data_IF_497748041097
#
_entry.id   IF_497748041097
#
_cell.length_a   1.000
_cell.length_b   1.000
_cell.length_c   1.000
_cell.angle_alpha   90.00
_cell.angle_beta   90.00
_cell.angle_gamma   90.00
#
_symmetry.space_group_name_H-M   'P 1'
#
loop_
_entity.id
_entity.type
_entity.pdbx_description
1 polymer ?
#
# COMPACT_ATOMS: atom_id res chain seq x y z
N UNK A 1 -6.59 -26.75 26.27
CA UNK A 1 -6.55 -26.30 24.53
C UNK A 1 -8.14 -26.18 24.38
N UNK A 2 -8.73 -24.62 24.31
CA UNK A 2 -9.67 -23.64 24.38
C UNK A 2 -10.62 -24.01 22.99
N UNK A 3 -11.79 -24.32 23.18
CA UNK A 3 -12.39 -24.30 21.94
C UNK A 3 -12.38 -22.91 20.67
N UNK A 4 -12.32 -21.77 21.52
CA UNK A 4 -11.53 -20.50 20.33
C UNK A 4 -10.20 -21.04 19.80
N UNK A 5 -9.17 -21.09 20.64
CA UNK A 5 -8.10 -21.62 19.54
C UNK A 5 -8.07 -23.22 18.79
N UNK A 6 -9.36 -23.72 18.64
CA UNK A 6 -9.25 -24.55 17.34
C UNK A 6 -10.10 -24.07 16.46
N UNK A 7 -11.19 -22.97 16.56
CA UNK A 7 -12.16 -22.70 15.93
C UNK A 7 -10.94 -21.47 14.91
N UNK A 8 -10.35 -20.73 15.78
CA UNK A 8 -9.30 -19.67 15.18
C UNK A 8 -8.46 -20.56 13.91
N UNK A 9 -8.05 -21.50 14.65
CA UNK A 9 -6.65 -22.25 13.78
C UNK A 9 -7.75 -23.20 12.05
N UNK A 10 -8.80 -23.59 12.40
CA UNK A 10 -9.48 -23.81 11.17
C UNK A 10 -9.79 -22.96 10.03
N UNK A 11 -10.20 -21.47 10.88
CA UNK A 11 -10.75 -20.23 9.85
C UNK A 11 -9.16 -20.18 9.43
N UNK A 12 -8.04 -20.07 9.74
CA UNK A 12 -6.38 -19.40 9.29
C UNK A 12 -6.50 -20.38 8.24
N UNK A 13 -6.39 -22.17 8.38
CA UNK A 13 -6.27 -22.94 7.86
C UNK A 13 -7.26 -23.02 6.30
N UNK A 14 -8.63 -22.58 6.14
CA UNK A 14 -9.28 -22.34 5.16
C UNK A 14 -8.85 -21.45 4.21
N UNK A 15 -8.50 -20.31 4.79
CA UNK A 15 -8.08 -18.92 3.88
C UNK A 15 -7.05 -19.28 3.51
N UNK A 16 -5.73 -19.84 3.64
CA UNK A 16 -4.69 -20.62 3.41
C UNK A 16 -5.08 -21.26 2.13
N UNK A 17 -5.75 -22.28 2.75
CA UNK A 17 -6.14 -22.93 1.13
C UNK A 17 -6.51 -22.28 0.04
N UNK A 18 -7.68 -21.24 0.23
CA UNK A 18 -8.13 -20.32 -0.89
C UNK A 18 -7.56 -19.85 -1.34
N UNK A 19 -6.17 -19.24 -0.04
CA UNK A 19 -5.42 -18.25 -1.49
C UNK A 19 -4.28 -19.12 -2.11
N UNK A 20 -3.91 -20.32 -1.54
CA UNK A 20 -2.92 -21.31 -2.10
C UNK A 20 -3.49 -21.58 -3.91
N UNK A 21 -4.86 -22.21 -3.66
CA UNK A 21 -5.74 -22.25 -5.06
C UNK A 21 -5.64 -21.10 -5.66
N UNK A 22 -5.83 -20.05 -5.16
CA UNK A 22 -5.82 -18.29 -5.97
C UNK A 22 -4.47 -17.53 -6.20
N UNK A 23 -3.48 -18.60 -6.32
CA UNK A 23 -1.97 -17.96 -6.00
C UNK A 23 -1.79 -17.72 -7.22
N UNK A 24 -2.12 -18.25 -8.35
CA UNK A 24 -2.59 -17.73 -10.27
C UNK A 24 -2.95 -16.47 -10.46
N UNK A 25 -2.50 -15.46 -10.96
CA UNK A 25 -3.15 -14.24 -11.65
C UNK A 25 -4.36 -15.04 -12.49
N UNK A 26 -5.71 -14.43 -12.17
CA UNK A 26 -6.54 -14.28 -13.26
C UNK A 26 -6.02 -13.02 -14.10
N UNK A 27 -7.27 -13.12 -15.37
CA UNK A 27 -7.85 -11.91 -16.26
C UNK A 27 -7.67 -10.29 -15.18
N UNK A 28 -9.10 -10.77 -13.90
CA UNK A 28 -8.83 -9.52 -13.46
C UNK A 28 -7.94 -9.45 -12.42
N UNK A 29 -6.84 -10.22 -11.60
CA UNK A 29 -6.07 -9.73 -11.08
C UNK A 29 -5.38 -9.05 -11.79
N UNK A 30 -5.02 -9.33 -12.86
CA UNK A 30 -4.14 -8.67 -13.90
C UNK A 30 -4.50 -7.13 -14.23
N UNK A 31 -5.60 -6.76 -14.51
CA UNK A 31 -5.74 -5.86 -15.03
C UNK A 31 -6.16 -4.94 -13.96
N UNK A 32 -6.39 -5.10 -12.73
CA UNK A 32 -6.69 -4.43 -11.46
C UNK A 32 -4.91 -4.08 -10.94
N UNK A 33 -3.94 -4.75 -11.06
CA UNK A 33 -2.69 -4.30 -10.72
C UNK A 33 -2.33 -3.65 -11.98
N UNK A 34 -2.39 -3.52 -13.25
CA UNK A 34 -2.20 -2.20 -14.03
C UNK A 34 -2.98 -0.88 -13.83
N UNK A 35 -4.25 -0.98 -13.62
CA UNK A 35 -5.11 0.14 -13.04
C UNK A 35 -4.23 0.59 -11.95
N UNK A 36 -3.80 -0.21 -10.32
CA UNK A 36 -3.39 0.45 -9.90
C UNK A 36 -1.75 1.01 -10.02
N UNK A 37 -0.76 0.37 -11.31
CA UNK A 37 0.26 1.22 -11.32
C UNK A 37 -0.11 2.14 -12.30
N UNK A 38 -1.36 2.18 -13.29
CA UNK A 38 -1.63 3.72 -13.94
C UNK A 38 -1.82 4.69 -12.90
N UNK A 39 -2.56 4.16 -11.82
CA UNK A 39 -3.22 5.55 -10.71
C UNK A 39 -1.76 5.99 -9.97
N UNK A 40 -1.09 4.80 -9.56
CA UNK A 40 -0.11 5.56 -8.58
C UNK A 40 1.02 6.24 -9.75
N UNK A 41 1.49 6.11 -11.00
CA UNK A 41 1.86 7.07 -11.99
C UNK A 41 1.07 8.64 -12.03
N UNK A 42 -0.03 8.21 -11.90
CA UNK A 42 -1.01 9.55 -12.08
C UNK A 42 -1.20 10.54 -10.73
N UNK A 43 -1.24 9.57 -9.77
CA UNK A 43 -1.24 10.21 -8.83
C UNK A 43 0.14 10.96 -8.17
N UNK A 44 1.45 10.40 -8.21
CA UNK A 44 2.53 11.02 -8.36
C UNK A 44 2.81 12.21 -9.25
N UNK A 45 2.49 12.07 -10.35
CA UNK A 45 2.78 13.01 -11.49
C UNK A 45 1.87 14.19 -11.29
N UNK A 46 0.24 14.39 -10.22
CA UNK A 46 -0.43 15.42 -10.03
C UNK A 46 0.04 15.96 -9.11
N UNK A 47 1.02 15.12 -7.55
CA UNK A 47 1.47 15.86 -6.57
C UNK A 47 2.80 16.25 -7.11
N UNK A 48 3.64 15.75 -8.20
CA UNK A 48 4.63 16.16 -8.59
C UNK A 48 4.40 17.90 -9.28
N UNK A 49 3.31 18.00 -10.09
CA UNK A 49 2.72 18.86 -10.50
C UNK A 49 2.48 20.37 -9.59
N UNK A 50 1.68 19.87 -8.38
CA UNK A 50 0.81 21.02 -7.17
C UNK A 50 2.84 21.10 -6.80
N UNK A 51 3.50 20.73 -6.94
CA UNK A 51 4.51 20.71 -5.87
C UNK A 51 5.53 22.10 -6.83
N UNK A 52 5.67 21.92 -8.38
CA UNK A 52 6.10 22.73 -8.96
C UNK A 52 5.09 24.07 -9.02
N UNK A 53 4.19 24.03 -8.75
CA UNK A 53 3.13 25.36 -8.84
C UNK A 53 3.54 25.67 -7.11
N UNK A 54 4.17 25.44 -6.34
CA UNK A 54 3.90 25.63 -5.01
C UNK A 54 3.10 25.56 -3.80
N UNK A 55 2.08 24.71 -4.32
CA UNK A 55 1.10 24.38 -3.78
C UNK A 55 0.46 23.91 -2.55
N UNK A 56 1.42 22.84 -2.09
CA UNK A 56 0.95 21.26 -1.50
C UNK A 56 2.32 21.73 -0.28
N UNK A 57 3.41 21.94 -0.46
CA UNK A 57 4.73 21.75 0.42
C UNK A 57 4.89 23.29 1.00
N UNK A 58 5.68 23.37 2.41
CA UNK A 58 6.01 24.40 2.85
C UNK A 58 7.40 24.71 2.16
N UNK A 59 7.82 26.00 2.64
CA UNK A 59 9.13 26.09 1.95
C UNK A 59 9.86 25.21 2.60
N UNK A 60 10.05 24.68 3.68
CA UNK A 60 11.24 23.82 4.94
C UNK A 60 10.88 22.33 3.97
N UNK A 61 10.36 22.22 2.90
CA UNK A 61 10.17 20.90 2.29
C UNK A 61 11.96 20.79 0.82
N UNK A 62 12.41 20.18 1.32
CA UNK A 62 13.90 19.60 0.57
C UNK A 62 13.36 18.70 -0.58
N UNK A 63 15.13 18.69 -0.75
CA UNK A 63 15.28 17.30 -1.88
C UNK A 63 15.25 16.07 -1.19
N UNK A 64 15.34 15.93 0.41
CA UNK A 64 15.19 14.57 0.70
C UNK A 64 13.94 14.09 0.91
N UNK A 65 12.96 15.34 1.62
CA UNK A 65 11.62 14.79 1.45
C UNK A 65 11.36 14.64 0.36
N UNK A 66 11.78 14.93 -0.89
CA UNK A 66 10.78 15.05 -2.02
C UNK A 66 11.47 13.44 -2.48
N UNK A 67 12.70 12.83 -2.78
CA UNK A 67 13.18 11.67 -2.25
C UNK A 67 12.59 10.78 -0.99
N UNK A 68 12.14 11.28 -0.40
CA UNK A 68 11.49 9.68 0.50
C UNK A 68 9.91 10.19 -0.19
N UNK A 69 9.51 10.99 0.04
CA UNK A 69 7.83 11.00 -0.75
C UNK A 69 7.49 10.49 -2.12
N UNK A 70 8.77 10.94 -3.06
CA UNK A 70 8.47 10.15 -4.27
C UNK A 70 8.74 8.47 -4.17
N UNK A 71 9.85 8.48 -3.37
CA UNK A 71 10.33 6.67 -3.93
C UNK A 71 9.59 5.76 -3.03
N UNK A 72 9.27 6.47 -1.67
CA UNK A 72 7.93 5.23 -1.31
C UNK A 72 6.35 5.27 -2.25
N UNK A 73 6.16 5.80 -2.70
CA UNK A 73 4.35 6.37 -4.32
C UNK A 73 5.51 5.70 -4.63
N UNK A 74 6.43 6.05 -5.75
CA UNK A 74 6.88 4.75 -6.75
C UNK A 74 7.03 3.58 -6.32
N UNK A 75 7.62 3.15 -5.19
CA UNK A 75 7.68 1.60 -4.68
C UNK A 75 6.86 0.86 -4.59
N UNK A 76 5.47 1.91 -4.35
CA UNK A 76 4.18 1.21 -4.46
C UNK A 76 3.36 0.32 -5.66
N UNK A 77 4.01 0.68 -6.52
CA UNK A 77 4.46 -0.28 -8.10
C UNK A 77 4.62 -1.80 -7.93
N UNK A 78 5.99 -1.85 -7.00
CA UNK A 78 6.77 -2.96 -7.27
C UNK A 78 5.91 -4.29 -6.97
N UNK A 79 5.06 -4.43 -5.52
CA UNK A 79 4.35 -5.44 -5.70
C UNK A 79 3.46 -6.11 -6.91
N UNK A 80 3.15 -4.94 -7.92
CA UNK A 80 1.95 -4.91 -8.88
C UNK A 80 2.97 -5.70 -10.10
N UNK A 81 4.19 -5.07 -10.24
CA UNK A 81 4.83 -5.68 -11.45
C UNK A 81 5.48 -6.92 -10.93
N UNK A 82 5.77 -7.46 -9.91
CA UNK A 82 6.12 -8.35 -9.27
C UNK A 82 5.40 -9.59 -9.75
N UNK A 83 3.87 -9.09 -9.02
CA UNK A 83 2.69 -10.04 -9.94
C UNK A 83 2.62 -10.31 -11.30
N UNK A 84 2.83 -9.05 -11.92
CA UNK A 84 2.74 -9.26 -13.11
C UNK A 84 3.72 -10.21 -14.21
N UNK A 85 4.75 -10.18 -14.03
CA UNK A 85 6.33 -10.54 -14.10
C UNK A 85 5.80 -12.41 -13.66
N UNK A 86 6.18 -12.16 -12.16
CA UNK A 86 5.83 -13.85 -12.00
C UNK A 86 4.64 -14.57 -11.93
N UNK A 87 3.30 -14.04 -12.19
CA UNK A 87 2.21 -14.65 -12.39
C UNK A 87 1.85 -15.16 -10.74
N UNK A 88 2.23 -14.51 -9.84
CA UNK A 88 1.90 -15.49 -8.52
C UNK A 88 1.54 -14.10 -7.63
N UNK A 89 0.66 -14.75 -6.52
CA UNK A 89 0.07 -13.23 -5.92
C UNK A 89 1.10 -13.25 -4.85
N UNK A 90 1.28 -14.40 -4.49
CA UNK A 90 2.23 -14.36 -2.71
C UNK A 90 3.53 -14.08 -3.11
N UNK A 91 4.56 -14.09 -4.04
CA UNK A 91 5.75 -13.15 -3.96
C UNK A 91 5.36 -11.84 -4.33
N UNK A 92 4.23 -10.96 -4.33
CA UNK A 92 3.67 -9.58 -4.50
C UNK A 92 3.60 -9.29 -2.84
N UNK A 93 2.94 -10.13 -1.94
CA UNK A 93 2.80 -9.58 -0.94
C UNK A 93 3.85 -9.34 0.04
N UNK A 94 5.19 -10.28 -0.34
CA UNK A 94 6.31 -10.10 0.03
C UNK A 94 6.46 -8.16 -0.11
N UNK A 95 6.82 -8.10 -1.33
CA UNK A 95 6.88 -6.96 -1.65
C UNK A 95 5.78 -5.43 -1.01
N UNK A 96 4.55 -6.33 -0.85
CA UNK A 96 3.40 -5.33 -0.29
C UNK A 96 3.88 -4.57 0.96
N UNK A 97 4.83 -6.12 2.12
CA UNK A 97 5.43 -5.95 3.18
C UNK A 97 6.38 -4.71 3.43
N UNK A 98 7.75 -4.79 2.67
CA UNK A 98 8.22 -3.90 2.01
C UNK A 98 7.62 -2.77 2.18
N UNK A 99 6.84 -2.42 0.79
CA UNK A 99 6.79 -1.14 0.60
C UNK A 99 5.67 -0.41 1.97
N UNK A 100 5.11 -1.24 2.70
CA UNK A 100 4.26 -1.16 4.04
C UNK A 100 5.48 -0.43 5.18
N UNK A 101 6.64 -0.92 5.13
CA UNK A 101 7.49 -0.45 6.27
C UNK A 101 7.56 0.36 6.00
N UNK A 102 7.96 0.87 4.24
CA UNK A 102 8.46 2.07 4.11
C UNK A 102 7.73 2.97 4.41
N UNK A 103 6.44 2.94 3.84
CA UNK A 103 5.52 3.70 4.26
C UNK A 103 5.75 3.97 5.63
N UNK A 104 5.63 3.48 6.48
CA UNK A 104 5.28 3.68 7.83
C UNK A 104 6.82 4.33 8.19
N UNK A 105 8.09 4.13 8.10
CA UNK A 105 9.06 4.80 8.17
C UNK A 105 9.21 6.31 7.75
N UNK A 106 8.93 6.80 6.37
CA UNK A 106 8.60 7.88 5.29
C UNK A 106 7.39 8.43 6.02
N UNK A 107 6.27 7.74 6.58
CA UNK A 107 4.76 8.74 6.76
C UNK A 107 5.08 9.08 8.56
N UNK A 108 5.94 8.13 9.07
CA UNK A 108 6.33 8.71 10.47
C UNK A 108 7.21 9.97 10.41
N UNK A 109 8.44 9.88 9.37
CA UNK A 109 9.18 11.08 9.32
C UNK A 109 8.26 12.35 9.00
N UNK A 110 7.27 12.23 8.07
CA UNK A 110 6.67 13.30 7.84
C UNK A 110 5.40 13.74 8.79
N UNK A 111 5.18 12.74 9.71
CA UNK A 111 3.91 13.35 10.81
C UNK A 111 4.85 14.30 11.71
N UNK A 112 6.54 14.21 11.91
CA UNK A 112 7.33 14.76 13.11
C UNK A 112 7.89 15.85 12.73
N UNK A 113 8.20 16.17 11.20
CA UNK A 113 8.52 17.01 10.04
C UNK A 113 7.71 18.11 9.97
N UNK A 114 6.00 17.10 9.57
CA UNK A 114 4.87 17.94 8.74
C UNK A 114 5.18 18.92 7.68
N UNK A 115 5.95 18.85 6.36
CA UNK A 115 6.25 19.64 5.48
C UNK A 115 4.99 20.03 4.38
N UNK A 116 3.79 19.86 4.30
CA UNK A 116 2.72 20.06 3.93
C UNK A 116 2.41 21.20 3.95
N UNK A 117 1.97 21.91 2.80
CA UNK A 117 0.62 23.08 3.19
C UNK A 117 -0.18 22.78 2.26
N UNK A 118 -1.44 21.76 2.45
CA UNK A 118 -2.50 21.61 2.14
C UNK A 118 -3.50 23.16 2.23
N UNK A 119 -3.10 23.81 3.61
CA UNK A 119 -4.61 25.04 3.95
C UNK A 119 -4.38 25.64 2.40
N UNK A 120 -5.52 25.87 2.22
CA UNK A 120 -6.00 26.79 1.12
C UNK A 120 -5.76 25.89 -0.59
N UNK A 121 -5.78 24.94 -0.36
CA UNK A 121 -5.77 23.69 -1.65
C UNK A 121 -6.74 23.83 -2.63
N UNK A 122 -8.01 23.55 -1.66
CA UNK A 122 -8.67 23.92 -2.70
C UNK A 122 -9.41 25.38 -2.97
N UNK A 123 -8.84 26.34 -2.88
CA UNK A 123 -8.83 27.16 -4.14
C UNK A 123 -7.97 27.58 -5.22
N UNK A 124 -7.39 26.02 -5.65
CA UNK A 124 -7.06 25.83 -6.87
C UNK A 124 -7.88 25.14 -7.57
N UNK A 125 -8.94 24.75 -6.93
CA UNK A 125 -10.08 23.38 -7.68
C UNK A 125 -11.24 24.75 -8.31
N UNK A 126 -11.70 23.82 -9.06
CA UNK A 126 -13.49 25.00 -9.76
C UNK A 126 -14.81 24.40 -8.82
N UNK A 127 -15.41 25.33 -8.39
CA UNK A 127 -16.53 25.78 -7.47
C UNK A 127 -16.55 24.77 -6.66
N UNK A 128 -17.50 23.61 -7.38
CA UNK A 128 -17.99 22.52 -6.80
C UNK A 128 -17.29 21.73 -6.24
N UNK A 129 -16.28 21.14 -6.32
CA UNK A 129 -14.64 20.70 -5.88
C UNK A 129 -14.40 21.37 -4.61
N UNK A 130 -14.25 22.65 -4.95
CA UNK A 130 -13.40 23.93 -3.67
C UNK A 130 -14.82 23.24 -2.61
N UNK A 131 -15.61 23.57 -2.54
CA UNK A 131 -16.82 23.44 -1.36
C UNK A 131 -16.55 21.87 -0.91
N UNK A 132 -16.70 20.56 -1.81
CA UNK A 132 -16.66 19.37 -1.09
C UNK A 132 -15.10 19.21 -0.71
N UNK A 133 -14.21 20.03 -0.81
CA UNK A 133 -12.80 20.06 -0.21
C UNK A 133 -12.67 21.12 1.04
N UNK A 134 -12.94 22.47 0.96
CA UNK A 134 -12.53 23.21 2.16
C UNK A 134 -12.21 23.11 3.61
N UNK A 135 -12.64 21.60 3.86
CA UNK A 135 -12.87 21.01 4.85
C UNK A 135 -11.17 20.43 5.07
N UNK A 136 -10.15 20.12 3.77
CA UNK A 136 -8.67 19.64 3.62
C UNK A 136 -7.97 20.63 4.63
N UNK A 137 -7.71 20.64 6.09
CA UNK A 137 -6.80 21.41 6.06
C UNK A 137 -5.28 20.57 6.27
N UNK A 138 -4.36 21.31 6.68
CA UNK A 138 -3.37 20.45 7.22
C UNK A 138 -3.57 19.40 8.85
N UNK A 139 -4.58 20.02 9.67
CA UNK A 139 -4.99 19.31 10.48
C UNK A 139 -5.64 17.77 10.38
N UNK A 140 -6.26 17.83 9.37
CA UNK A 140 -6.99 16.98 8.67
C UNK A 140 -6.23 16.00 8.22
N UNK A 141 -4.96 16.71 7.62
CA UNK A 141 -4.21 16.07 6.74
C UNK A 141 -3.43 15.01 7.37
N UNK A 142 -2.84 15.46 8.59
CA UNK A 142 -1.96 14.96 9.29
C UNK A 142 -2.95 13.94 10.20
N UNK A 143 -4.09 13.82 10.62
CA UNK A 143 -5.04 12.91 11.23
C UNK A 143 -4.94 11.68 9.71
N UNK A 144 -5.22 11.84 8.25
CA UNK A 144 -5.42 11.33 7.51
C UNK A 144 -4.52 9.82 7.09
N UNK A 145 -2.67 11.02 7.83
CA UNK A 145 -2.21 10.26 7.62
C UNK A 145 -1.49 9.14 8.93
N UNK A 146 -2.16 9.70 10.24
CA UNK A 146 -2.27 9.08 10.82
C UNK A 146 -3.08 7.78 10.71
N UNK A 147 -4.19 7.85 10.51
CA UNK A 147 -5.19 6.53 10.20
C UNK A 147 -4.40 5.54 9.03
N UNK A 148 -3.64 6.17 7.99
CA UNK A 148 -2.98 5.80 6.89
C UNK A 148 -1.88 4.83 7.50
N UNK A 149 -0.80 5.52 8.54
CA UNK A 149 0.19 4.40 9.16
C UNK A 149 -0.59 3.27 10.18
N UNK A 150 -1.57 3.80 10.85
CA UNK A 150 -2.15 2.41 11.61
C UNK A 150 -2.92 1.36 10.54
N UNK A 151 -3.02 1.83 9.68
CA UNK A 151 -4.22 0.77 8.57
C UNK A 151 -2.88 -0.18 7.94
N UNK A 152 -2.17 0.33 7.38
CA UNK A 152 -1.11 -0.33 7.09
C UNK A 152 -0.27 -0.72 7.59
N UNK A 153 0.10 -0.50 9.06
CA UNK A 153 0.70 -1.81 9.84
C UNK A 153 -0.04 -2.82 10.66
N UNK A 154 -1.31 -2.37 10.73
CA UNK A 154 -2.53 -3.73 10.75
C UNK A 154 -2.48 -4.47 9.38
N UNK A 155 -2.27 -3.56 8.28
CA UNK A 155 -2.20 -4.37 6.93
C UNK A 155 -0.91 -5.37 6.50
N UNK A 156 0.16 -4.69 7.02
CA UNK A 156 1.42 -4.97 6.74
C UNK A 156 1.61 -6.56 7.85
N UNK A 157 1.06 -6.42 8.97
CA UNK A 157 1.16 -7.89 9.78
C UNK A 157 0.48 -8.99 8.96
N UNK A 158 -1.06 -8.59 9.02
CA UNK A 158 -1.64 -9.47 8.03
C UNK A 158 -1.04 -10.18 7.09
N UNK A 159 -0.31 -9.66 6.25
CA UNK A 159 -0.03 -9.56 4.80
C UNK A 159 1.40 -10.22 5.29
N UNK A 160 2.12 -10.40 6.37
CA UNK A 160 3.24 -11.02 6.12
C UNK A 160 2.77 -12.35 6.80
N UNK A 161 2.10 -12.62 7.70
CA UNK A 161 1.58 -13.69 8.07
C UNK A 161 0.79 -14.58 7.10
N UNK A 162 -0.09 -13.78 6.12
CA UNK A 162 -0.34 -14.64 4.93
C UNK A 162 0.72 -15.05 3.65
N UNK A 163 1.86 -14.55 4.00
CA UNK A 163 2.81 -14.68 2.85
C UNK A 163 3.89 -15.75 3.93
N UNK A 164 3.68 -15.73 4.55
CA UNK A 164 4.55 -17.21 5.33
C UNK A 164 3.54 -18.57 4.85
N UNK A 165 2.65 -18.57 5.39
CA UNK A 165 1.52 -19.42 5.17
C UNK A 165 1.18 -20.04 4.21
N UNK A 166 0.68 -19.15 3.26
CA UNK A 166 0.75 -19.62 1.94
C UNK A 166 2.11 -20.40 1.16
N UNK A 167 3.21 -19.70 1.75
CA UNK A 167 4.22 -19.99 0.70
C UNK A 167 4.49 -21.24 1.39
N UNK A 168 4.76 -21.72 2.75
CA UNK A 168 4.54 -23.02 3.41
C UNK A 168 4.30 -24.27 3.15
N UNK A 169 2.58 -23.72 2.32
CA UNK A 169 1.56 -24.48 2.09
C UNK A 169 1.39 -25.25 0.75
N UNK A 170 2.49 -23.80 -0.18
CA UNK A 170 2.93 -24.08 -1.69
C UNK A 170 3.85 -25.62 -1.88
N UNK A 171 4.83 -24.62 -0.54
CA UNK A 171 5.99 -26.07 -0.92
C UNK A 171 5.54 -27.46 -0.53
N UNK A 172 4.51 -28.01 0.17
CA UNK A 172 4.15 -28.76 0.85
C UNK A 172 3.90 -29.61 -0.69
N UNK A 173 2.97 -28.52 -1.02
CA UNK A 173 2.10 -29.32 -2.34
C UNK A 173 2.65 -29.64 -3.39
N UNK A 174 4.14 -28.85 -3.19
CA UNK A 174 5.27 -28.92 -4.66
C UNK A 174 6.23 -30.70 -4.02
N UNK A 175 6.80 -30.69 -3.00
CA UNK A 175 7.06 -32.43 -2.54
C UNK A 175 6.02 -33.18 -2.73
N UNK A 176 4.75 -33.10 -2.51
CA UNK A 176 4.22 -34.15 -2.62
C UNK A 176 3.82 -34.90 -4.31
N UNK A 177 3.83 -33.81 -4.96
CA UNK A 177 3.73 -33.86 -6.31
C UNK A 177 4.83 -34.77 -6.87
N UNK A 178 6.09 -34.69 -6.24
CA UNK A 178 7.54 -34.79 -6.79
C UNK A 178 7.99 -36.22 -6.14
N UNK A 179 7.00 -36.70 -5.31
CA UNK A 179 7.09 -37.98 -4.84
C UNK A 179 6.22 -38.96 -5.50
N UNK A 180 5.24 -38.74 -5.73
CA UNK A 180 3.74 -39.35 -6.39
C UNK A 180 4.84 -39.55 -8.58
#
# INVERSE_FOLDING_TARGET
>A
MSSLTIEREQLWSEQVKKEVDRDYLNMGDRIGNIVGIVFILFFTGAILYLQKLGYIFSPEFTTLDALFLYSVLLFGIAPGLVRIITGRKNVGRLFEVINALLFLIVGTYFLIKFPFQIDGLYGILPGEIQIALEWLDNSIFRILLIIGLLVTALSSIYNAIMYLLVRNELRKKDSRSNNA
#
